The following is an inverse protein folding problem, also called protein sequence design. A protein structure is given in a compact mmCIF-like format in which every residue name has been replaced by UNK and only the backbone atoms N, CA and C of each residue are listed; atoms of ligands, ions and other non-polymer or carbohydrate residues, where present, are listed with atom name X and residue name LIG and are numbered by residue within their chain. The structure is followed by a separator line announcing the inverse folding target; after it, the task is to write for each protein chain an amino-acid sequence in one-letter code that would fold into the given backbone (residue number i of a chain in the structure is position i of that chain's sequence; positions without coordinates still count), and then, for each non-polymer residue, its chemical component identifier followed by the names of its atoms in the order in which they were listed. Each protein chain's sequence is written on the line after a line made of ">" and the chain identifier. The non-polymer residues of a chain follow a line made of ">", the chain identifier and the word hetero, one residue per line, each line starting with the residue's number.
data_IF_169460849142
#
_entry.id   IF_169460849142
#
_cell.length_a   1.000
_cell.length_b   1.000
_cell.length_c   1.000
_cell.angle_alpha   90.00
_cell.angle_beta   90.00
_cell.angle_gamma   90.00
#
_symmetry.space_group_name_H-M   'P 1'
#
loop_
_entity.id
_entity.type
_entity.pdbx_description
1 polymer ?
#
# COMPACT_ATOMS: atom_id res chain seq x y z
N UNK A 1 12.01 5.20 -11.63
CA UNK A 1 11.59 5.14 -12.84
C UNK A 1 11.01 3.87 -13.11
N UNK A 2 10.21 3.07 -13.16
CA UNK A 2 9.89 1.64 -13.36
C UNK A 2 9.49 1.47 -15.04
N UNK A 3 9.88 0.20 -15.29
CA UNK A 3 9.83 -0.12 -16.75
C UNK A 3 8.13 -0.14 -17.10
N UNK A 4 7.80 -0.46 -16.45
CA UNK A 4 6.10 -1.16 -16.22
C UNK A 4 5.33 0.27 -15.78
N UNK A 5 3.97 -0.18 -15.94
CA UNK A 5 3.23 1.12 -15.86
C UNK A 5 2.75 0.63 -14.23
N UNK A 6 2.75 1.68 -13.29
CA UNK A 6 2.36 1.17 -12.14
C UNK A 6 0.78 1.14 -11.97
N UNK A 7 0.42 0.15 -11.84
CA UNK A 7 -1.56 0.35 -11.33
C UNK A 7 -1.56 0.91 -9.91
N UNK A 8 -0.78 1.42 -9.17
CA UNK A 8 -0.91 1.60 -8.15
C UNK A 8 -0.06 3.11 -8.16
N UNK A 9 0.36 4.01 -7.06
CA UNK A 9 0.92 5.03 -6.67
C UNK A 9 2.63 5.38 -7.55
N UNK A 10 2.69 5.94 -7.82
CA UNK A 10 4.12 5.81 -8.17
C UNK A 10 4.66 6.71 -7.39
N UNK A 11 6.17 6.29 -6.73
CA UNK A 11 6.85 6.62 -5.66
C UNK A 11 8.50 7.34 -6.51
N UNK A 12 8.79 8.66 -5.83
CA UNK A 12 9.89 9.52 -6.66
C UNK A 12 11.07 9.23 -5.86
N UNK A 13 11.34 8.20 -5.67
CA UNK A 13 12.77 7.31 -5.12
C UNK A 13 14.10 8.04 -5.33
N UNK A 14 14.95 8.00 -4.34
CA UNK A 14 15.96 8.58 -4.40
C UNK A 14 16.78 7.64 -5.42
N UNK A 15 16.67 6.59 -5.73
CA UNK A 15 17.11 6.60 -7.25
C UNK A 15 17.25 7.35 -8.41
N UNK A 16 15.58 7.73 -8.31
CA UNK A 16 15.40 8.65 -9.47
C UNK A 16 15.73 10.11 -9.32
N UNK A 17 15.89 10.34 -7.74
CA UNK A 17 16.42 12.05 -7.74
C UNK A 17 17.63 11.90 -7.63
N UNK A 18 18.88 10.79 -7.71
CA UNK A 18 19.82 10.69 -7.61
C UNK A 18 20.20 10.99 -9.67
N UNK A 19 19.51 10.11 -10.24
CA UNK A 19 19.74 10.31 -11.64
C UNK A 19 19.66 11.46 -12.04
N UNK A 20 18.23 12.31 -11.88
CA UNK A 20 18.06 13.57 -12.26
C UNK A 20 19.26 15.17 -12.06
N UNK A 21 19.96 14.64 -10.69
CA UNK A 21 21.09 15.19 -10.19
C UNK A 21 22.40 14.91 -10.96
N UNK A 22 22.69 13.67 -11.41
CA UNK A 22 23.71 13.45 -11.73
C UNK A 22 23.60 13.41 -13.85
N UNK A 23 22.70 13.59 -13.71
CA UNK A 23 22.33 14.36 -15.20
C UNK A 23 22.61 15.22 -16.11
N UNK A 24 22.73 16.35 -14.88
CA UNK A 24 22.79 17.94 -15.23
C UNK A 24 22.05 18.31 -15.67
N UNK A 25 21.00 18.65 -16.22
CA UNK A 25 19.90 18.82 -16.46
C UNK A 25 19.39 20.22 -15.69
N UNK A 26 19.27 19.61 -14.42
CA UNK A 26 18.54 20.73 -13.96
C UNK A 26 19.44 20.73 -12.33
N UNK A 27 19.52 22.60 -12.45
CA UNK A 27 20.07 23.34 -11.14
C UNK A 27 19.73 22.96 -10.23
N UNK A 28 19.01 22.58 -9.85
CA UNK A 28 18.61 21.77 -8.80
C UNK A 28 17.73 20.54 -8.70
N UNK A 29 17.51 19.65 -7.44
CA UNK A 29 16.63 18.62 -7.88
C UNK A 29 16.46 18.53 -6.05
N UNK A 30 14.83 19.32 -5.65
CA UNK A 30 14.64 19.25 -4.19
C UNK A 30 14.62 17.67 -3.84
N UNK A 31 15.60 17.74 -2.61
CA UNK A 31 15.45 16.02 -1.65
C UNK A 31 14.21 16.15 -1.10
N UNK A 32 13.54 17.16 -0.76
CA UNK A 32 12.29 17.07 0.01
C UNK A 32 11.25 16.86 -0.84
N UNK A 33 11.47 16.30 -1.95
CA UNK A 33 9.83 15.65 -2.50
C UNK A 33 10.30 13.75 -3.09
N UNK A 34 11.86 14.09 -2.44
CA UNK A 34 12.33 12.11 -2.55
C UNK A 34 11.32 11.16 -1.32
N UNK A 35 11.14 10.39 -1.78
CA UNK A 35 10.08 9.53 -1.20
C UNK A 35 10.86 8.21 -0.67
N UNK A 36 10.61 7.97 0.29
CA UNK A 36 11.14 6.38 0.77
C UNK A 36 10.44 5.58 0.12
N UNK A 37 11.32 4.28 -0.29
CA UNK A 37 10.83 3.11 -0.99
C UNK A 37 11.49 1.88 0.05
N UNK A 38 10.67 1.11 0.16
CA UNK A 38 10.65 -0.08 1.50
C UNK A 38 11.13 -1.42 0.30
N UNK A 39 10.72 -1.70 -0.57
CA UNK A 39 11.05 -2.63 -1.75
C UNK A 39 12.76 -2.77 -1.64
N UNK A 40 12.80 -4.11 -1.16
CA UNK A 40 14.11 -4.77 -1.39
C UNK A 40 15.31 -3.84 -0.20
N UNK A 41 14.87 -2.84 0.43
CA UNK A 41 15.31 -2.03 1.40
C UNK A 41 16.17 -2.90 2.62
N UNK A 42 17.58 -3.01 2.99
CA UNK A 42 18.20 -3.63 3.69
C UNK A 42 17.96 -5.58 3.03
N UNK A 43 17.70 -5.11 1.77
CA UNK A 43 17.92 -6.99 1.17
C UNK A 43 19.29 -7.47 0.99
N UNK A 44 20.27 -6.86 0.97
CA UNK A 44 21.43 -7.21 0.83
C UNK A 44 22.24 -7.56 -0.71
N UNK A 45 23.17 -8.01 -1.25
CA UNK A 45 23.59 -8.12 -2.38
C UNK A 45 22.79 -9.10 -2.93
N UNK A 46 22.38 -9.88 -1.99
CA UNK A 46 21.74 -11.55 -2.66
C UNK A 46 20.65 -11.19 -3.09
N UNK A 47 19.74 -10.19 -3.06
CA UNK A 47 18.88 -9.28 -3.54
C UNK A 47 19.07 -8.77 -5.21
N UNK A 48 20.08 -8.89 -5.46
CA UNK A 48 20.85 -8.17 -6.73
C UNK A 48 21.00 -8.86 -7.46
N UNK A 49 22.01 -10.02 -7.13
CA UNK A 49 22.95 -11.01 -7.48
C UNK A 49 22.11 -12.17 -7.53
N UNK A 50 20.91 -12.77 -6.58
CA UNK A 50 20.83 -14.20 -6.58
C UNK A 50 19.50 -14.58 -7.44
N UNK A 51 18.69 -15.54 -6.73
CA UNK A 51 17.36 -15.45 -7.34
C UNK A 51 16.38 -15.13 -6.20
N UNK A 52 15.46 -14.71 -6.89
CA UNK A 52 13.96 -14.58 -6.53
C UNK A 52 13.54 -15.13 -5.30
N UNK A 53 13.02 -14.98 -3.92
CA UNK A 53 12.48 -15.59 -2.99
C UNK A 53 11.71 -15.52 -2.19
N UNK A 54 10.26 -16.20 -2.51
CA UNK A 54 9.11 -15.96 -2.07
C UNK A 54 8.76 -16.23 -0.95
N UNK A 55 9.91 -16.52 0.19
CA UNK A 55 9.66 -16.19 1.46
C UNK A 55 9.80 -14.54 1.68
N UNK A 56 10.28 -13.88 0.91
CA UNK A 56 10.41 -12.58 1.15
C UNK A 56 9.24 -11.38 0.45
N UNK A 57 8.72 -10.67 1.14
CA UNK A 57 7.24 -9.85 1.08
C UNK A 57 7.27 -9.31 -0.52
N UNK A 58 8.61 -9.20 -1.23
CA UNK A 58 8.61 -8.44 -2.76
C UNK A 58 8.32 -9.97 -3.58
N UNK A 59 8.41 -10.66 -3.33
CA UNK A 59 7.62 -12.08 -4.39
C UNK A 59 6.61 -12.66 -3.58
N UNK A 60 6.50 -13.43 -4.81
CA UNK A 60 5.10 -14.64 -4.98
C UNK A 60 5.65 -16.06 -5.96
N UNK A 61 4.85 -16.96 -5.75
CA UNK A 61 4.90 -18.06 -6.59
C UNK A 61 3.59 -18.04 -7.12
N UNK A 62 4.03 -17.87 -8.64
CA UNK A 62 2.49 -18.11 -9.54
C UNK A 62 1.70 -19.76 -9.08
N UNK A 63 0.30 -19.57 -9.45
CA UNK A 63 -0.37 -20.71 -9.34
C UNK A 63 -1.00 -20.90 -8.27
N UNK A 64 -0.29 -20.08 -7.16
CA UNK A 64 -1.54 -19.89 -6.04
C UNK A 64 -2.87 -19.12 -6.82
N UNK A 65 -4.26 -19.63 -6.09
CA UNK A 65 -4.90 -18.31 -6.37
C UNK A 65 -5.46 -17.50 -5.15
N UNK A 66 -4.24 -17.44 -4.31
CA UNK A 66 -4.41 -16.67 -3.57
C UNK A 66 -4.10 -15.14 -3.54
N UNK A 67 -5.72 -14.22 -2.72
CA UNK A 67 -5.26 -13.22 -3.12
C UNK A 67 -5.16 -12.11 -2.00
N UNK A 68 -3.85 -11.56 -1.58
CA UNK A 68 -3.03 -11.05 -0.60
C UNK A 68 -2.39 -10.04 -0.92
N UNK A 69 -1.86 -9.29 0.12
CA UNK A 69 -1.56 -7.49 -0.31
C UNK A 69 -0.70 -7.91 -1.23
N UNK A 70 -0.09 -6.59 -2.15
CA UNK A 70 1.09 -5.89 -2.41
C UNK A 70 1.99 -6.02 -1.88
N UNK A 71 3.07 -5.55 -2.03
CA UNK A 71 4.26 -5.29 -1.27
C UNK A 71 4.32 -3.58 -0.34
N UNK A 72 3.27 -2.90 -1.36
CA UNK A 72 2.89 -1.61 -0.30
C UNK A 72 1.82 -1.00 0.41
N UNK A 73 1.10 -2.56 0.14
CA UNK A 73 -0.05 -2.52 1.22
C UNK A 73 -1.55 -1.00 0.82
N UNK A 74 -0.99 -1.26 -0.64
CA UNK A 74 -2.24 -0.23 -1.59
C UNK A 74 -3.71 -0.97 -1.82
N UNK A 75 -3.79 -2.34 -1.65
CA UNK A 75 -4.33 -3.26 -2.22
C UNK A 75 -4.33 -4.43 -2.23
N UNK A 76 -5.56 -5.10 -2.22
CA UNK A 76 -5.53 -7.23 -2.77
C UNK A 76 -4.76 -6.97 -4.23
N UNK A 77 -4.28 -7.71 -4.07
CA UNK A 77 -3.12 -8.34 -5.58
C UNK A 77 -3.14 -9.55 -5.64
N UNK A 78 -3.18 -10.57 -6.89
CA UNK A 78 -2.74 -11.78 -6.95
C UNK A 78 -1.41 -11.68 -7.82
N UNK A 79 -0.72 -12.64 -7.35
CA UNK A 79 0.85 -13.26 -7.91
C UNK A 79 0.53 -13.25 -9.22
N UNK A 80 1.39 -12.17 -10.37
CA UNK A 80 1.02 -12.45 -11.22
C UNK A 80 2.87 -12.60 -12.21
N UNK A 81 3.08 -13.31 -13.11
CA UNK A 81 4.30 -13.13 -13.68
C UNK A 81 4.28 -11.23 -14.41
N UNK A 82 5.78 -11.11 -13.86
CA UNK A 82 6.20 -9.59 -14.53
C UNK A 82 6.92 -9.61 -15.84
N UNK A 83 6.77 -9.45 -16.71
CA UNK A 83 7.47 -9.32 -17.83
C UNK A 83 8.66 -8.59 -17.58
N UNK A 84 8.79 -7.49 -16.97
CA UNK A 84 10.02 -6.55 -16.54
C UNK A 84 10.73 -6.93 -15.20
N UNK A 85 10.64 -7.79 -14.53
CA UNK A 85 11.57 -8.61 -13.71
C UNK A 85 11.94 -10.14 -14.20
N UNK A 86 13.33 -10.09 -13.57
CA UNK A 86 13.55 -11.99 -13.78
C UNK A 86 12.99 -12.73 -13.93
N UNK A 87 13.12 -13.87 -14.13
CA UNK A 87 12.55 -14.74 -14.87
C UNK A 87 12.29 -15.39 -13.37
N UNK A 88 11.14 -15.98 -12.66
CA UNK A 88 10.39 -16.34 -11.42
C UNK A 88 10.25 -15.26 -10.29
N UNK A 89 10.73 -13.90 -10.57
CA UNK A 89 10.67 -12.47 -9.49
C UNK A 89 9.12 -12.27 -9.80
N UNK A 90 8.05 -12.94 -9.62
CA UNK A 90 6.84 -12.89 -9.60
C UNK A 90 6.31 -11.89 -8.14
N UNK A 91 5.39 -11.04 -8.71
CA UNK A 91 5.25 -9.92 -7.34
C UNK A 91 3.33 -9.85 -7.48
N UNK A 92 2.74 -10.13 -6.05
CA UNK A 92 1.65 -9.17 -6.14
C UNK A 92 0.98 -8.20 -6.53
N UNK A 93 0.44 -7.91 -7.98
CA UNK A 93 -0.02 -7.10 -8.62
C UNK A 93 -1.33 -7.27 -7.93
N UNK A 94 -1.73 -5.87 -7.41
CA UNK A 94 -2.85 -4.80 -6.92
C UNK A 94 -4.41 -4.97 -8.13
N UNK A 95 -5.25 -5.74 -8.13
CA UNK A 95 -6.03 -5.87 -8.95
C UNK A 95 -6.89 -4.39 -9.43
N UNK A 96 -7.24 -4.34 -10.45
CA UNK A 96 -7.72 -2.59 -10.64
C UNK A 96 -8.74 -2.00 -10.10
N UNK A 97 -9.54 -3.26 -9.36
CA UNK A 97 -10.60 -2.19 -8.51
C UNK A 97 -10.91 -2.87 -7.24
N UNK A 98 -9.02 -2.97 -6.73
CA UNK A 98 -9.33 -3.97 -5.45
C UNK A 98 -8.53 -2.64 -4.83
N UNK A 99 -8.04 -1.52 -4.78
CA UNK A 99 -7.12 -0.17 -4.57
C UNK A 99 -8.15 0.20 -2.99
N UNK A 100 -7.61 -0.18 -1.65
CA UNK A 100 -8.32 0.31 -0.43
C UNK A 100 -7.52 1.73 -0.33
N UNK A 101 -7.48 2.76 -0.92
CA UNK A 101 -7.86 4.21 -1.16
C UNK A 101 -8.81 4.25 -2.57
N UNK A 102 -9.20 3.79 -3.00
CA UNK A 102 -10.19 3.96 -4.02
C UNK A 102 -11.27 3.72 -3.69
N UNK A 103 -12.26 4.96 -3.35
CA UNK A 103 -13.86 4.75 -2.94
C UNK A 103 -14.72 4.44 -4.10
N UNK A 104 -14.30 4.66 -4.93
CA UNK A 104 -15.34 4.88 -6.39
C UNK A 104 -15.29 3.63 -6.89
N UNK A 105 -14.28 2.81 -7.14
CA UNK A 105 -13.84 1.77 -7.99
C UNK A 105 -13.31 0.99 -7.28
N UNK A 106 -13.78 -0.04 -6.01
CA UNK A 106 -13.26 -1.04 -5.49
C UNK A 106 -14.77 -1.82 -5.13
N UNK A 107 -14.14 -3.54 -5.68
CA UNK A 107 -15.28 -4.96 -5.65
C UNK A 107 -15.59 -4.95 -3.78
N UNK A 108 -14.85 -4.76 -2.76
CA UNK A 108 -14.77 -4.71 -1.82
C UNK A 108 -15.62 -4.12 -1.25
N UNK A 109 -15.98 -2.59 -1.58
CA UNK A 109 -16.69 -1.38 -1.19
C UNK A 109 -17.87 -1.17 -1.12
N UNK A 110 -18.48 -2.61 -0.81
CA UNK A 110 -19.99 -2.64 -1.15
C UNK A 110 -20.84 -3.47 0.53
N UNK A 111 -22.06 -3.21 0.63
CA UNK A 111 -22.29 -3.54 1.89
C UNK A 111 -22.87 -4.96 2.65
N UNK A 112 -22.20 -5.69 1.42
CA UNK A 112 -22.18 -7.40 2.29
C UNK A 112 -20.85 -7.24 2.94
N UNK A 113 -19.54 -6.88 1.80
CA UNK A 113 -18.40 -6.76 2.43
C UNK A 113 -17.95 -6.34 3.88
N UNK A 114 -18.54 -5.20 3.91
CA UNK A 114 -18.44 -4.05 5.08
C UNK A 114 -19.38 -4.82 5.94
N UNK A 115 -20.43 -5.46 6.36
CA UNK A 115 -21.21 -6.09 7.22
C UNK A 115 -19.86 -7.62 7.42
N UNK A 116 -19.65 -8.47 6.21
CA UNK A 116 -19.05 -9.91 6.56
C UNK A 116 -17.75 -9.88 7.23
N UNK A 117 -16.76 -8.65 6.45
CA UNK A 117 -15.17 -8.44 6.64
C UNK A 117 -15.10 -7.66 7.63
N UNK A 118 -15.85 -6.69 7.52
CA UNK A 118 -15.43 -5.10 8.19
C UNK A 118 -14.70 -3.93 7.90
N UNK A 119 -15.12 -4.33 6.50
CA UNK A 119 -13.60 -3.53 5.44
C UNK A 119 -14.33 -1.72 5.85
N UNK A 120 -13.09 -0.97 5.56
CA UNK A 120 -13.10 -0.05 5.18
C UNK A 120 -12.58 0.95 4.67
N UNK A 121 -12.86 1.76 3.50
CA UNK A 121 -11.71 2.91 2.32
C UNK A 121 -12.17 4.02 2.96
N UNK A 122 -10.94 4.43 1.91
CA UNK A 122 -10.60 6.14 2.31
C UNK A 122 -9.16 6.22 2.32
N UNK A 123 -8.66 7.34 2.05
CA UNK A 123 -7.08 7.51 1.83
C UNK A 123 -6.59 6.69 2.94
N UNK A 124 -6.74 6.73 3.47
CA UNK A 124 -6.26 6.23 4.91
C UNK A 124 -6.30 4.87 5.63
N UNK A 125 -6.66 4.03 4.00
CA UNK A 125 -6.66 2.74 3.90
C UNK A 125 -6.06 2.32 3.30
N UNK A 126 -5.74 0.97 3.93
CA UNK A 126 -4.27 0.29 3.73
C UNK A 126 -4.43 -1.34 3.37
N UNK A 127 -4.16 -2.20 2.64
CA UNK A 127 -4.99 -3.59 2.45
C UNK A 127 -3.48 -4.34 4.18
N UNK A 128 -4.72 -5.26 4.37
CA UNK A 128 -4.17 -6.33 5.41
C UNK A 128 -4.29 -7.72 4.86
N UNK A 129 -3.57 -8.68 5.46
CA UNK A 129 -3.65 -10.34 5.06
C UNK A 129 -4.64 -9.96 6.14
N UNK A 130 -5.71 -10.95 6.18
CA UNK A 130 -6.37 -11.30 6.86
C UNK A 130 -7.61 -12.24 6.56
N UNK A 131 -7.81 -13.14 7.37
CA UNK A 131 -8.59 -14.69 7.58
C UNK A 131 -10.48 -14.02 8.37
N UNK A 132 -10.12 -12.75 8.78
CA UNK A 132 -11.38 -12.62 9.58
C UNK A 132 -12.78 -12.38 8.58
N UNK A 133 -13.78 -13.00 9.09
CA UNK A 133 -15.09 -13.09 8.73
C UNK A 133 -16.10 -13.13 9.93
N UNK A 134 -17.67 -12.39 9.59
CA UNK A 134 -18.19 -12.47 10.61
C UNK A 134 -18.94 -13.41 11.54
N UNK A 135 -18.52 -14.12 12.69
CA UNK A 135 -18.55 -15.27 13.54
C UNK A 135 -19.60 -15.96 13.28
N UNK A 136 -20.66 -15.49 12.57
CA UNK A 136 -22.00 -16.27 12.32
C UNK A 136 -21.73 -17.06 10.76
N UNK A 137 -20.67 -17.16 10.32
CA UNK A 137 -20.16 -17.34 8.69
C UNK A 137 -19.31 -18.84 9.07
N UNK A 138 -18.62 -19.31 7.93
CA UNK A 138 -17.69 -20.12 7.80
C UNK A 138 -16.37 -19.42 7.71
N UNK A 139 -15.36 -20.12 8.82
CA UNK A 139 -13.24 -19.59 8.23
C UNK A 139 -13.50 -19.62 7.13
N UNK A 140 -12.47 -18.49 6.63
CA UNK A 140 -12.23 -18.54 5.60
C UNK A 140 -10.60 -18.43 5.16
N UNK A 141 -9.76 -18.77 4.19
CA UNK A 141 -8.44 -18.51 4.45
C UNK A 141 -8.06 -17.06 3.96
N UNK A 142 -7.26 -16.70 4.69
CA UNK A 142 -6.32 -15.35 4.35
C UNK A 142 -6.40 -14.77 2.94
N UNK A 143 -6.74 -13.61 3.08
CA UNK A 143 -7.10 -12.49 1.79
C UNK A 143 -6.46 -11.33 2.19
N UNK A 144 -6.09 -10.65 1.53
CA UNK A 144 -5.86 -8.62 1.74
C UNK A 144 -7.17 -8.72 1.42
N UNK A 145 -7.55 -7.79 2.57
CA UNK A 145 -8.70 -6.92 3.19
C UNK A 145 -8.70 -5.60 3.38
N UNK A 146 -9.30 -4.46 2.88
CA UNK A 146 -9.12 -3.40 3.23
C UNK A 146 -9.70 -2.69 4.29
N UNK A 147 -8.69 -2.02 5.09
CA UNK A 147 -9.07 -1.34 6.25
C UNK A 147 -8.45 -0.36 6.49
N UNK A 148 -9.23 0.85 7.26
CA UNK A 148 -8.56 2.19 7.66
C UNK A 148 -7.56 2.21 8.68
N UNK A 149 -6.67 2.84 8.72
CA UNK A 149 -5.37 2.40 10.09
C UNK A 149 -4.92 3.79 10.23
N UNK A 150 -4.14 4.07 11.39
CA UNK A 150 -3.84 5.06 11.81
C UNK A 150 -2.34 4.46 12.73
N UNK A 151 -1.26 5.31 12.97
CA UNK A 151 -0.02 5.37 12.83
C UNK A 151 0.14 6.36 14.21
N UNK A 152 0.90 5.57 15.49
CA UNK A 152 1.23 6.47 16.76
C UNK A 152 2.80 6.72 16.85
N UNK A 153 2.71 7.68 17.26
CA UNK A 153 4.29 7.75 17.32
C UNK A 153 5.23 6.72 18.41
N UNK A 154 4.61 5.66 19.25
CA UNK A 154 5.31 4.64 19.14
C UNK A 154 5.29 3.07 18.49
N UNK A 155 5.17 3.59 17.22
CA UNK A 155 5.52 2.72 16.29
C UNK A 155 4.53 1.88 16.75
N UNK A 156 3.27 2.14 16.57
CA UNK A 156 2.06 1.26 16.08
C UNK A 156 0.73 1.67 15.79
N UNK A 157 0.67 0.54 15.09
CA UNK A 157 -0.70 0.50 13.69
C UNK A 157 -1.63 -0.19 14.34
N UNK A 158 -2.65 1.27 14.51
CA UNK A 158 -3.74 1.20 14.89
C UNK A 158 -4.80 0.73 13.70
N UNK A 159 -5.68 -0.44 13.38
CA UNK A 159 -6.49 -0.49 12.70
C UNK A 159 -7.77 -0.69 13.24
N UNK A 160 -8.62 -0.35 12.03
CA UNK A 160 -10.18 0.03 12.20
C UNK A 160 -11.03 -1.57 11.23
N UNK A 161 -11.49 -2.15 12.36
CA UNK A 161 -12.78 -3.61 11.51
C UNK A 161 -13.59 -3.16 11.87
N UNK A 162 -14.55 -3.06 11.05
CA UNK A 162 -16.10 -3.44 11.47
C UNK A 162 -17.03 -2.16 12.54
N UNK A 163 -16.07 -1.42 12.86
CA UNK A 163 -16.25 -0.06 14.11
C UNK A 163 -15.65 -0.64 15.36
N UNK A 164 -14.61 -1.93 15.37
CA UNK A 164 -13.68 -2.02 16.27
C UNK A 164 -12.09 -1.57 16.11
N UNK A 165 -11.33 -1.00 17.23
CA UNK A 165 -9.95 -1.37 16.79
C UNK A 165 -9.19 -1.89 17.21
N UNK A 166 -8.38 -2.56 16.49
CA UNK A 166 -7.19 -3.34 17.38
C UNK A 166 -5.71 -2.28 16.77
N UNK A 167 -4.56 -2.77 17.95
CA UNK A 167 -3.62 -2.21 18.10
C UNK A 167 -2.35 -3.21 17.40
N UNK A 168 -1.68 -2.95 16.36
CA UNK A 168 -0.48 -3.86 16.05
C UNK A 168 0.47 -3.32 16.66
N UNK A 169 1.48 -4.13 17.83
CA UNK A 169 2.22 -3.78 18.62
C UNK A 169 3.73 -4.56 18.37
N UNK A 170 3.66 -5.31 17.16
CA UNK A 170 4.63 -6.36 17.17
C UNK A 170 4.57 -6.65 15.69
N UNK A 171 5.61 -6.28 14.91
CA UNK A 171 5.90 -6.86 13.39
C UNK A 171 5.58 -8.32 13.04
N UNK A 172 4.40 -8.56 12.41
CA UNK A 172 3.30 -9.80 11.91
C UNK A 172 2.47 -10.09 12.42
N UNK A 173 2.78 -9.58 13.67
CA UNK A 173 1.55 -9.98 14.76
C UNK A 173 0.22 -10.47 14.31
N UNK A 174 -0.44 -11.64 15.01
CA UNK A 174 -1.81 -12.10 14.70
C UNK A 174 -2.82 -11.48 15.65
N UNK A 175 -3.77 -10.86 15.39
CA UNK A 175 -4.75 -10.02 15.74
C UNK A 175 -6.24 -10.99 15.78
N UNK A 176 -6.99 -11.53 17.10
CA UNK A 176 -8.68 -11.84 16.75
C UNK A 176 -9.11 -10.11 17.02
N UNK A 177 -10.21 -10.22 16.36
CA UNK A 177 -11.25 -8.90 16.53
C UNK A 177 -12.48 -9.54 16.95
N UNK A 178 -12.85 -8.54 18.16
CA UNK A 178 -14.42 -9.31 18.66
C UNK A 178 -15.26 -8.99 17.51
N UNK A 179 -16.39 -10.31 17.29
CA UNK A 179 -17.22 -10.17 16.31
C UNK A 179 -16.93 -11.02 15.14
N UNK A 180 -15.37 -11.09 15.11
CA UNK A 180 -14.99 -11.81 13.43
C UNK A 180 -14.40 -13.00 14.13
N UNK A 181 -14.57 -14.38 13.63
CA UNK A 181 -13.90 -15.34 13.48
C UNK A 181 -12.43 -15.16 12.90
N UNK A 182 -11.58 -16.13 12.90
CA UNK A 182 -10.73 -15.76 12.06
C UNK A 182 -9.19 -14.57 12.93
N UNK A 183 -7.96 -14.01 11.90
CA UNK A 183 -7.21 -12.74 12.67
C UNK A 183 -6.98 -12.06 11.04
N UNK A 184 -6.79 -11.03 11.62
CA UNK A 184 -5.92 -9.77 11.05
C UNK A 184 -4.38 -10.01 11.16
N UNK A 185 -3.49 -9.92 10.18
CA UNK A 185 -2.22 -10.24 10.35
C UNK A 185 -1.53 -8.93 10.11
N UNK A 186 -0.52 -8.43 10.86
CA UNK A 186 -0.07 -6.85 11.30
C UNK A 186 1.12 -6.95 9.96
N UNK A 187 1.01 -5.90 9.82
CA UNK A 187 2.54 -5.73 8.56
C UNK A 187 3.68 -6.21 9.26
N UNK A 188 5.00 -6.88 8.66
CA UNK A 188 5.96 -7.67 8.77
C UNK A 188 6.78 -6.50 9.89
N UNK A 189 6.66 -5.08 9.00
CA UNK A 189 8.10 -3.94 10.17
C UNK A 189 6.79 -2.47 10.06
N UNK A 190 6.05 -2.66 11.49
CA UNK A 190 5.42 -1.43 11.38
C UNK A 190 5.84 -0.41 11.47
N UNK A 191 7.81 0.28 11.16
CA UNK A 191 8.44 1.44 11.51
C UNK A 191 7.97 1.60 9.34
N UNK A 192 8.28 0.47 8.85
CA UNK A 192 8.16 1.11 7.11
C UNK A 192 7.25 1.41 7.12
N UNK A 193 6.04 0.51 7.66
CA UNK A 193 4.34 0.76 7.07
C UNK A 193 4.09 1.90 7.58
N UNK A 194 4.42 3.08 8.51
CA UNK A 194 4.12 4.00 8.88
C UNK A 194 4.66 5.13 8.59
N UNK A 195 5.71 4.84 7.93
CA UNK A 195 6.70 5.88 7.49
C UNK A 195 6.39 5.88 5.07
N UNK A 196 5.66 5.00 5.09
CA UNK A 196 4.94 5.19 3.52
C UNK A 196 4.46 5.91 2.89
N UNK A 197 4.62 6.62 2.34
CA UNK A 197 3.70 8.30 1.53
C UNK A 197 2.47 8.39 1.80
N UNK A 198 1.82 9.56 2.46
CA UNK A 198 0.47 9.61 2.56
C UNK A 198 -0.04 10.05 1.38
N UNK A 199 -1.36 9.58 1.46
CA UNK A 199 -2.07 10.24 -0.50
C UNK A 199 -2.46 11.21 0.02
N UNK A 200 -2.97 11.91 -1.28
CA UNK A 200 -3.36 13.37 -1.27
C UNK A 200 -5.15 12.79 -1.63
N UNK A 201 -5.99 13.87 -1.28
CA UNK A 201 -6.90 14.17 -1.80
C UNK A 201 -7.39 14.05 -2.88
N UNK A 202 -7.92 13.40 -3.88
CA UNK A 202 -8.12 13.63 -5.37
C UNK A 202 -6.87 14.06 -6.11
N UNK A 203 -5.58 13.31 -5.82
CA UNK A 203 -4.61 13.54 -6.15
C UNK A 203 -4.00 14.87 -6.69
N UNK A 204 -4.68 15.80 -5.89
CA UNK A 204 -4.24 16.93 -5.89
C UNK A 204 -4.94 17.88 -7.41
N UNK A 205 -6.08 16.91 -7.72
CA UNK A 205 -6.84 17.34 -8.92
C UNK A 205 -6.00 17.43 -9.93
N UNK A 206 -4.96 17.16 -10.52
CA UNK A 206 -3.76 16.65 -10.92
C UNK A 206 -3.13 18.26 -11.22
N UNK A 207 -3.57 19.44 -10.50
CA UNK A 207 -3.48 20.79 -10.22
C UNK A 207 -2.48 21.44 -9.74
N UNK A 208 -1.72 20.25 -8.88
CA UNK A 208 -0.74 20.38 -7.87
C UNK A 208 -0.22 19.01 -7.63
N UNK A 209 1.25 19.19 -7.19
CA UNK A 209 1.47 17.75 -6.55
C UNK A 209 1.57 17.59 -5.26
N UNK A 210 1.90 16.45 -5.03
CA UNK A 210 1.45 15.76 -3.22
C UNK A 210 2.52 15.46 -2.78
N UNK A 211 2.87 16.29 -1.79
CA UNK A 211 3.36 15.97 -0.75
C UNK A 211 3.35 15.60 1.06
N UNK A 212 3.18 14.67 1.22
CA UNK A 212 3.28 14.00 2.51
C UNK A 212 1.70 13.89 2.85
N UNK A 213 0.40 13.83 1.92
CA UNK A 213 -1.05 14.00 2.08
C UNK A 213 -1.46 15.25 1.83
N UNK A 214 -0.51 16.31 1.72
CA UNK A 214 -1.40 17.90 1.52
C UNK A 214 -1.11 17.99 0.48
N UNK A 215 -1.80 18.59 -0.57
CA UNK A 215 -1.19 19.24 -2.17
C UNK A 215 -0.85 20.50 -1.74
N UNK A 216 0.24 20.68 -2.70
CA UNK A 216 0.70 21.96 -2.99
C UNK A 216 0.82 21.99 -4.51
N UNK A 217 0.09 23.30 -4.68
CA UNK A 217 -0.95 23.62 -5.92
C UNK A 217 -0.16 24.90 -6.51
N UNK A 218 -0.24 24.32 -8.21
CA UNK A 218 0.83 25.03 -9.51
C UNK A 218 -0.30 26.68 -9.42
N UNK A 219 0.88 27.37 -9.85
CA UNK A 219 0.16 28.52 -10.14
C UNK A 219 -1.33 28.89 -10.99
N UNK A 220 -1.91 29.65 -10.00
CA UNK A 220 -3.46 29.70 -10.59
C UNK A 220 -4.02 28.80 -10.36
N UNK A 221 -3.72 27.97 -9.07
CA UNK A 221 -4.83 27.17 -8.36
C UNK A 221 -4.78 27.18 -6.55
N UNK A 222 -5.45 26.95 -6.43
CA UNK A 222 -6.07 26.78 -4.51
C UNK A 222 -6.52 25.80 -4.12
N UNK A 223 -6.94 25.98 -2.93
CA UNK A 223 -7.69 24.95 -1.75
C UNK A 223 -6.91 23.92 -1.57
N UNK A 224 -8.02 23.19 -0.83
CA UNK A 224 -7.12 21.68 -0.16
C UNK A 224 -6.75 20.40 -0.50
N UNK A 225 -6.97 20.30 -2.65
CA UNK A 225 -7.16 19.67 -3.39
C UNK A 225 -6.67 20.38 -4.41
N UNK A 226 -6.26 21.72 -4.75
CA UNK A 226 -5.71 22.13 -5.94
C UNK A 226 -7.46 22.35 -6.92
N UNK A 227 -8.78 22.60 -6.54
CA UNK A 227 -9.93 22.16 -7.45
C UNK A 227 -10.48 24.06 -7.75
N UNK A 228 -9.82 25.01 -7.25
CA UNK A 228 -10.33 26.12 -7.06
C UNK A 228 -9.00 27.20 -8.03
N UNK A 229 -9.07 27.75 -8.75
CA UNK A 229 -8.91 28.42 -9.56
C UNK A 229 -8.78 29.86 -8.87
N UNK A 230 -7.55 30.53 -8.47
CA UNK A 230 -6.86 31.72 -7.80
C UNK A 230 -7.44 32.84 -8.78
#
# INVERSE_FOLDING_TARGET
>A
MNASISLTIPILTGFTVALLRDAGFFVSVNSNMEEESFYGKNAGCSFIYGQCDDNNREFCTVGSFEKKCDCYYHGTGQCNFSQFLDNQCNTYRTISNAKCYDQSNNFQNNPNYKRIFGVTFGLNSKCFNSSLIDEKYRPINEQGLCYTYTCTSANQVIVHVGGTKVTCSNNGQQLKVPGYSGYLTCPEKLDEFCAYKKLCPNNCNSNGYCNNGTCICMKGFRGVQCNQVA
#
